data_IF_119218420666
#
_entry.id   IF_119218420666
#
_cell.length_a   1.000
_cell.length_b   1.000
_cell.length_c   1.000
_cell.angle_alpha   90.00
_cell.angle_beta   90.00
_cell.angle_gamma   90.00
#
_symmetry.space_group_name_H-M   'P 1'
#
loop_
_entity.id
_entity.type
_entity.pdbx_description
1 polymer ?
#
# COMPACT_ATOMS: atom_id res chain seq x y z
N UNK A 1 -7.95 7.77 -11.24
CA UNK A 1 -8.17 9.02 -10.32
C UNK A 1 -7.34 9.29 -9.19
N UNK A 2 -7.56 10.63 -8.76
CA UNK A 2 -6.47 11.41 -7.40
C UNK A 2 -7.39 10.59 -6.40
N UNK A 3 -6.25 10.79 -5.40
CA UNK A 3 -6.83 10.53 -4.01
C UNK A 3 -6.78 11.80 -3.30
N UNK A 4 -7.87 12.32 -2.36
CA UNK A 4 -8.31 13.58 -1.40
C UNK A 4 -7.33 12.83 -0.17
N UNK A 5 -6.05 13.19 -0.35
CA UNK A 5 -5.30 12.00 1.26
C UNK A 5 -5.94 12.06 2.83
N UNK A 6 -5.77 13.85 2.76
CA UNK A 6 -6.33 14.43 4.10
C UNK A 6 -7.70 14.05 4.52
N UNK A 7 -9.06 14.48 3.38
CA UNK A 7 -10.24 14.48 3.89
C UNK A 7 -10.45 13.03 4.20
N UNK A 8 -10.30 12.09 2.67
CA UNK A 8 -10.61 10.76 2.74
C UNK A 8 -9.84 9.77 3.06
N UNK A 9 -8.64 9.83 3.27
CA UNK A 9 -7.85 9.08 3.95
C UNK A 9 -7.29 9.42 5.13
N UNK A 10 -7.22 10.43 5.86
CA UNK A 10 -6.40 10.85 6.80
C UNK A 10 -5.13 10.71 6.66
N UNK A 11 -4.34 10.62 5.91
CA UNK A 11 -2.97 10.70 5.39
C UNK A 11 -2.39 12.57 5.34
N UNK A 12 -1.75 12.75 5.64
CA UNK A 12 -1.13 14.46 5.90
C UNK A 12 0.51 14.43 6.00
N UNK A 13 1.16 15.41 5.75
CA UNK A 13 2.55 15.18 5.84
C UNK A 13 2.80 16.18 6.41
N UNK A 14 4.17 16.72 6.98
CA UNK A 14 5.27 18.09 7.67
C UNK A 14 6.32 17.60 7.10
N UNK A 15 6.97 18.27 6.68
CA UNK A 15 8.20 17.66 6.47
C UNK A 15 8.82 16.75 6.02
N UNK A 16 9.68 16.35 6.85
CA UNK A 16 9.94 14.50 7.46
C UNK A 16 9.16 13.64 7.65
N UNK A 17 7.86 13.99 8.38
CA UNK A 17 7.13 13.37 8.88
C UNK A 17 5.65 12.94 7.57
N UNK A 18 4.84 11.63 8.22
CA UNK A 18 3.96 11.28 7.44
C UNK A 18 2.67 10.49 8.61
N UNK A 19 1.88 11.17 9.11
CA UNK A 19 0.93 10.96 9.50
C UNK A 19 0.03 10.00 9.28
N UNK A 20 -0.54 8.76 9.80
CA UNK A 20 -1.63 8.05 8.96
C UNK A 20 -2.89 7.91 10.11
N UNK A 21 -3.88 8.22 9.59
CA UNK A 21 -4.98 8.27 11.05
C UNK A 21 -6.19 7.22 10.25
N UNK A 22 -6.07 5.81 11.38
CA UNK A 22 -6.48 4.71 11.01
C UNK A 22 -8.18 4.56 10.37
N UNK A 23 -9.27 5.59 10.81
CA UNK A 23 -10.30 6.30 10.84
C UNK A 23 -10.64 7.37 10.18
N UNK A 24 -10.76 7.56 9.02
CA UNK A 24 -11.61 8.74 8.54
C UNK A 24 -12.96 8.82 8.27
N UNK A 25 -13.70 9.20 8.70
CA UNK A 25 -15.07 9.23 8.23
C UNK A 25 -15.37 10.51 7.44
N UNK A 26 -15.33 10.17 6.18
CA UNK A 26 -15.52 11.65 5.43
C UNK A 26 -16.97 11.76 4.59
N UNK A 27 -17.77 12.70 4.60
CA UNK A 27 -19.37 13.06 4.05
C UNK A 27 -19.70 11.94 3.48
N UNK A 28 -19.34 11.06 2.57
CA UNK A 28 -20.14 9.86 1.70
C UNK A 28 -19.65 8.51 2.06
N UNK A 29 -18.63 8.50 2.82
CA UNK A 29 -17.70 6.97 3.00
C UNK A 29 -16.98 7.10 4.29
N UNK A 30 -16.42 5.90 4.90
CA UNK A 30 -15.67 5.85 6.16
C UNK A 30 -14.21 4.97 5.87
N UNK A 31 -13.17 5.73 5.33
CA UNK A 31 -12.19 4.40 4.97
C UNK A 31 -11.50 4.37 6.79
N UNK A 32 -10.84 3.24 5.87
CA UNK A 32 -10.49 2.06 7.43
C UNK A 32 -8.24 1.92 6.68
N UNK A 33 -7.73 2.32 7.52
CA UNK A 33 -6.11 2.10 7.27
C UNK A 33 -5.91 2.92 5.77
N UNK A 34 -4.59 2.60 5.49
CA UNK A 34 -4.25 3.37 4.51
C UNK A 34 -2.67 2.05 4.77
N UNK A 35 -2.31 2.50 2.84
CA UNK A 35 -0.84 1.37 2.83
C UNK A 35 -0.41 2.80 2.09
N UNK A 36 1.16 3.40 1.88
CA UNK A 36 1.31 4.43 1.32
C UNK A 36 3.40 3.80 0.67
N UNK A 37 3.51 4.34 -0.26
CA UNK A 37 4.64 4.29 -0.84
C UNK A 37 5.63 5.72 -0.90
N UNK A 38 7.44 5.60 -1.04
CA UNK A 38 7.82 6.15 -1.08
C UNK A 38 7.89 6.84 -2.59
N UNK A 39 8.03 7.89 -2.92
CA UNK A 39 8.32 8.50 -4.44
C UNK A 39 9.23 8.98 -4.84
N UNK A 40 10.38 8.63 -5.80
CA UNK A 40 11.57 9.47 -6.17
C UNK A 40 10.85 10.44 -6.80
N UNK A 41 9.95 10.11 -7.89
CA UNK A 41 9.11 10.99 -8.58
C UNK A 41 7.78 10.95 -8.74
N UNK A 42 7.21 11.42 -9.73
CA UNK A 42 5.45 11.67 -10.17
C UNK A 42 5.31 10.54 -10.34
N UNK A 43 6.64 9.25 -11.01
CA UNK A 43 5.84 8.20 -11.43
C UNK A 43 6.82 7.17 -11.48
N UNK A 44 7.20 7.35 -10.67
CA UNK A 44 8.52 6.35 -9.33
C UNK A 44 8.65 6.07 -8.27
N UNK A 45 8.63 5.17 -7.90
CA UNK A 45 8.95 4.86 -6.65
C UNK A 45 10.86 5.03 -5.82
N UNK A 46 10.40 5.09 -4.68
CA UNK A 46 11.78 5.15 -4.43
C UNK A 46 12.45 3.69 -4.04
N UNK A 47 13.81 3.88 -4.17
CA UNK A 47 14.07 2.34 -4.37
C UNK A 47 15.31 1.86 -3.62
N UNK A 48 15.20 1.10 -2.82
CA UNK A 48 16.42 0.67 -1.83
C UNK A 48 17.44 -0.24 -2.02
N UNK A 49 18.52 -0.52 -1.87
CA UNK A 49 18.89 -1.32 -1.58
C UNK A 49 19.54 -1.34 -0.35
N UNK A 50 19.10 -2.76 0.56
CA UNK A 50 19.10 -2.25 1.94
C UNK A 50 20.92 -3.15 2.48
N UNK A 51 20.83 -4.38 1.26
CA UNK A 51 22.18 -5.13 2.01
C UNK A 51 23.14 -4.79 1.84
N UNK A 52 23.60 -4.65 3.33
CA UNK A 52 25.62 -3.62 3.91
C UNK A 52 25.25 -2.33 4.20
N UNK A 53 23.75 -1.71 4.41
CA UNK A 53 23.61 -0.95 4.90
C UNK A 53 22.54 -0.33 6.09
N UNK A 54 22.00 0.61 6.45
CA UNK A 54 21.87 1.04 7.43
C UNK A 54 20.11 1.41 6.76
N UNK A 55 19.10 1.62 7.95
CA UNK A 55 17.67 2.78 7.29
C UNK A 55 17.22 2.94 8.84
N UNK A 56 16.91 4.06 9.26
CA UNK A 56 16.62 4.29 10.51
C UNK A 56 15.18 5.61 10.54
N UNK A 57 14.76 5.48 11.19
CA UNK A 57 13.51 6.08 11.19
C UNK A 57 12.92 6.79 12.45
N UNK A 58 12.05 7.63 12.51
CA UNK A 58 11.30 7.80 13.99
C UNK A 58 10.43 7.74 14.23
N UNK A 59 9.24 6.72 14.72
CA UNK A 59 8.18 6.52 15.35
C UNK A 59 6.90 7.11 16.16
N UNK A 60 5.91 7.63 15.96
CA UNK A 60 5.27 7.75 17.71
C UNK A 60 4.12 6.59 17.18
N UNK A 61 3.80 5.61 17.95
CA UNK A 61 3.02 4.71 18.27
C UNK A 61 2.29 5.00 19.57
N UNK A 62 1.82 6.05 20.29
CA UNK A 62 1.04 6.14 21.86
C UNK A 62 0.23 6.00 21.61
N UNK A 63 -0.93 6.60 19.98
CA UNK A 63 -2.19 6.41 20.05
C UNK A 63 -2.32 4.80 19.08
N UNK A 64 -1.57 3.88 18.93
CA UNK A 64 -1.40 2.51 18.30
C UNK A 64 -1.78 1.68 19.19
N UNK A 65 -3.24 1.42 19.75
CA UNK A 65 -3.47 0.35 20.98
C UNK A 65 -3.35 -1.13 20.23
N UNK A 66 -4.02 -1.86 20.80
CA UNK A 66 -4.32 -3.21 20.99
C UNK A 66 -4.75 -3.67 19.39
N UNK A 67 -4.40 -4.44 18.70
CA UNK A 67 -5.09 -4.91 17.31
C UNK A 67 -5.36 -4.33 16.45
N UNK A 68 -4.45 -2.90 16.62
CA UNK A 68 -3.57 -2.19 15.13
C UNK A 68 -2.67 -3.15 15.10
N UNK A 69 -2.12 -2.35 13.73
CA UNK A 69 -0.77 -2.53 13.44
C UNK A 69 -0.10 -1.26 12.53
N UNK A 70 1.06 -0.54 13.14
CA UNK A 70 1.72 0.60 12.23
C UNK A 70 2.94 0.18 11.73
N UNK A 71 2.90 -0.48 10.51
CA UNK A 71 3.57 -1.02 9.79
C UNK A 71 5.04 -0.03 9.20
N UNK A 72 6.01 -0.24 8.90
CA UNK A 72 7.38 0.05 7.91
C UNK A 72 8.17 -1.28 7.35
N UNK A 73 7.76 -1.74 6.23
CA UNK A 73 8.14 -2.55 5.59
C UNK A 73 9.15 -2.16 4.55
N UNK A 74 9.65 -2.81 3.85
CA UNK A 74 10.00 -3.34 2.16
C UNK A 74 9.44 -4.80 1.53
N UNK A 75 9.05 -4.05 0.72
CA UNK A 75 8.54 -5.16 -0.54
C UNK A 75 9.62 -5.09 -2.01
N UNK A 76 9.55 -6.08 -2.58
CA UNK A 76 10.74 -6.25 -3.69
C UNK A 76 9.76 -5.46 -5.07
N UNK A 77 9.03 -4.52 -5.22
CA UNK A 77 7.96 -3.93 -6.41
C UNK A 77 8.84 -3.78 -7.28
N UNK A 78 7.98 -3.40 -8.24
CA UNK A 78 9.03 -2.80 -9.89
C UNK A 78 8.59 -1.31 -9.31
N UNK A 79 10.00 -0.12 -9.30
CA UNK A 79 10.09 0.99 -9.76
C UNK A 79 8.81 1.47 -10.47
N UNK A 80 8.06 1.04 -11.09
CA UNK A 80 7.12 2.17 -12.27
C UNK A 80 5.94 1.07 -11.49
N UNK A 81 5.70 0.71 -10.65
CA UNK A 81 4.40 -0.03 -10.29
C UNK A 81 4.49 -0.81 -11.35
N UNK A 82 5.07 -1.73 -11.95
CA UNK A 82 4.71 -2.89 -12.87
C UNK A 82 4.43 -2.34 -14.50
N UNK A 83 4.67 -1.14 -14.78
CA UNK A 83 4.36 -0.26 -15.97
C UNK A 83 5.22 -1.29 -17.55
N UNK A 84 6.35 -1.03 -17.24
CA UNK A 84 6.97 -1.99 -18.21
C UNK A 84 6.86 -3.33 -18.57
N UNK A 85 6.59 -3.89 -17.32
CA UNK A 85 6.29 -5.85 -17.86
C UNK A 85 4.70 -5.62 -18.37
N UNK A 86 3.95 -4.98 -17.77
CA UNK A 86 2.29 -5.27 -18.08
C UNK A 86 1.60 -4.09 -19.25
N UNK A 87 1.98 -4.25 -20.37
CA UNK A 87 1.25 -3.18 -20.69
C UNK A 87 -0.31 -2.89 -20.87
N UNK A 88 -0.85 -3.68 -20.17
CA UNK A 88 -2.12 -2.76 -19.82
C UNK A 88 -2.21 -2.10 -18.59
N UNK A 89 -1.08 -2.12 -17.96
CA UNK A 89 -1.05 -1.40 -16.88
C UNK A 89 -0.62 0.06 -17.20
N UNK A 90 -1.66 1.15 -17.63
CA UNK A 90 -1.38 2.15 -18.06
C UNK A 90 -1.51 3.72 -16.23
N UNK A 91 -1.84 3.06 -15.49
CA UNK A 91 -1.48 4.04 -13.75
C UNK A 91 -0.20 3.95 -13.10
N UNK A 92 0.47 2.77 -13.12
CA UNK A 92 2.30 2.64 -12.29
C UNK A 92 2.21 3.16 -11.04
N UNK A 93 3.32 3.57 -10.71
CA UNK A 93 3.76 4.22 -9.29
C UNK A 93 3.21 5.09 -8.91
N UNK A 94 2.51 6.24 -9.94
CA UNK A 94 1.99 7.58 -9.55
C UNK A 94 0.48 7.13 -8.71
N UNK A 95 0.01 5.75 -9.46
CA UNK A 95 -1.25 5.38 -8.23
C UNK A 95 -0.92 4.36 -7.70
N UNK A 96 -0.16 3.69 -7.16
CA UNK A 96 0.32 2.97 -6.29
C UNK A 96 0.19 1.41 -6.79
N UNK A 97 0.12 1.17 -7.90
CA UNK A 97 -0.06 -0.01 -8.67
C UNK A 97 0.97 -1.04 -8.38
N UNK A 98 1.10 -2.33 -8.80
CA UNK A 98 2.41 -3.42 -8.48
C UNK A 98 2.69 -4.05 -6.97
N UNK A 99 1.73 -3.67 -5.89
CA UNK A 99 2.15 -4.17 -4.76
C UNK A 99 1.94 -5.52 -4.62
N UNK A 100 3.08 -6.00 -3.45
CA UNK A 100 2.72 -7.86 -3.77
C UNK A 100 3.51 -7.87 -2.38
N UNK A 101 3.76 -8.97 -1.51
CA UNK A 101 3.76 -9.35 -0.52
C UNK A 101 4.76 -10.64 -0.37
N UNK A 102 5.23 -11.00 0.92
CA UNK A 102 5.19 -12.42 1.09
C UNK A 102 4.14 -13.67 1.37
N UNK A 103 3.04 -12.36 1.71
CA UNK A 103 1.74 -13.32 1.73
C UNK A 103 1.06 -13.94 0.53
N UNK A 104 1.40 -13.13 -0.80
CA UNK A 104 0.72 -13.67 -1.91
C UNK A 104 -0.96 -12.90 -1.57
N UNK A 105 -0.81 -12.04 -1.70
CA UNK A 105 -2.42 -10.86 -1.39
C UNK A 105 -3.37 -10.87 -2.77
N UNK A 106 -4.46 -11.43 -2.63
CA UNK A 106 -5.53 -12.12 -3.34
C UNK A 106 -6.77 -10.86 -3.40
N UNK A 107 -6.66 -10.06 -2.46
CA UNK A 107 -7.23 -9.12 -2.08
C UNK A 107 -7.17 -7.23 -3.11
N UNK A 108 -5.97 -7.78 -4.02
CA UNK A 108 -6.05 -6.63 -4.91
C UNK A 108 -6.66 -6.54 -5.57
N UNK A 109 -7.49 -5.69 -6.32
CA UNK A 109 -8.21 -5.44 -7.09
C UNK A 109 -7.84 -5.78 -8.55
N UNK A 110 -6.19 -5.28 -8.41
CA UNK A 110 -5.81 -5.39 -9.86
C UNK A 110 -4.08 -6.25 -9.75
N UNK A 111 -3.97 -7.01 -10.66
CA UNK A 111 -2.50 -7.73 -10.37
C UNK A 111 -1.97 -8.00 -11.84
N UNK A 112 -1.18 -7.74 -12.13
CA UNK A 112 -0.67 -7.35 -13.60
C UNK A 112 -1.16 -6.76 -14.70
N UNK A 113 -1.45 -5.73 -14.52
CA UNK A 113 -2.41 -4.76 -15.49
C UNK A 113 -3.52 -5.26 -15.46
N UNK A 114 -3.83 -6.50 -14.48
CA UNK A 114 -5.70 -7.57 -14.97
C UNK A 114 -6.52 -7.16 -13.66
N UNK A 115 -7.55 -7.04 -13.75
CA UNK A 115 -8.70 -6.96 -12.97
C UNK A 115 -8.77 -8.38 -12.62
N UNK A 116 -8.53 -8.39 -10.95
CA UNK A 116 -8.76 -9.60 -10.23
C UNK A 116 -10.17 -10.16 -9.97
N UNK A 117 -11.04 -9.74 -11.00
CA UNK A 117 -12.64 -10.09 -10.83
C UNK A 117 -13.03 -11.24 -10.94
N UNK A 118 -11.60 -12.19 -11.56
CA UNK A 118 -12.50 -13.55 -11.75
C UNK A 118 -12.50 -14.38 -10.47
N UNK A 119 -13.89 -14.96 -10.72
CA UNK A 119 -14.49 -16.22 -8.92
C UNK A 119 -14.10 -15.10 -7.49
N UNK A 120 -14.25 -13.39 -7.91
CA UNK A 120 -14.07 -12.24 -6.76
C UNK A 120 -15.14 -13.41 -5.58
N UNK A 121 -14.77 -13.37 -4.64
CA UNK A 121 -15.46 -13.68 -3.23
C UNK A 121 -15.21 -12.63 -2.57
N UNK A 122 -16.41 -11.59 -1.95
CA UNK A 122 -16.36 -10.89 -0.65
C UNK A 122 -16.04 -11.43 0.42
N UNK A 123 -15.59 -10.38 1.07
CA UNK A 123 -15.00 -11.28 2.29
C UNK A 123 -15.85 -10.69 3.66
N UNK A 124 -16.20 -11.96 4.26
CA UNK A 124 -17.42 -11.90 5.44
C UNK A 124 -16.98 -10.87 6.68
N UNK A 125 -16.17 -10.65 6.99
CA UNK A 125 -15.95 -9.73 7.78
C UNK A 125 -15.43 -8.30 7.33
N UNK A 126 -14.91 -7.53 6.54
CA UNK A 126 -14.51 -6.44 5.69
C UNK A 126 -15.54 -6.25 4.43
N UNK A 127 -16.08 -4.72 4.76
CA UNK A 127 -17.03 -4.65 3.97
C UNK A 127 -16.48 -3.76 2.51
N UNK A 128 -15.54 -4.15 2.11
CA UNK A 128 -14.57 -3.00 1.17
C UNK A 128 -13.70 -3.78 0.50
N UNK A 129 -13.62 -4.85 1.07
CA UNK A 129 -12.81 -6.25 0.74
C UNK A 129 -13.03 -7.58 0.03
N UNK A 130 -12.35 -8.45 -0.39
CA UNK A 130 -13.11 -9.56 -0.88
C UNK A 130 -11.71 -10.35 -1.72
N UNK A 131 -11.44 -11.20 -2.35
CA UNK A 131 -10.25 -11.83 -2.94
C UNK A 131 -10.98 -12.13 -4.72
N UNK A 132 -9.81 -12.28 -5.21
CA UNK A 132 -10.00 -12.81 -6.37
C UNK A 132 -9.12 -14.09 -6.75
N UNK A 133 -9.06 -14.50 -7.79
CA UNK A 133 -8.35 -15.65 -8.35
C UNK A 133 -7.12 -15.31 -8.86
N UNK A 134 -6.38 -14.49 -8.44
CA UNK A 134 -4.91 -13.92 -8.63
C UNK A 134 -4.45 -13.52 -7.32
N UNK A 135 -3.17 -13.86 -6.66
CA UNK A 135 -1.94 -13.58 -6.17
C UNK A 135 -0.88 -12.91 -6.59
N UNK A 136 -0.68 -11.43 -5.75
CA UNK A 136 0.81 -11.07 -5.81
C UNK A 136 1.86 -11.14 -5.15
N UNK A 137 2.79 -11.66 -5.37
CA UNK A 137 4.04 -12.62 -4.48
C UNK A 137 5.13 -11.94 -4.69
N UNK A 138 5.87 -11.25 -3.77
CA UNK A 138 7.59 -11.08 -3.64
C UNK A 138 8.24 -11.43 -2.51
N UNK A 139 9.39 -10.78 -1.93
CA UNK A 139 10.25 -10.95 -1.24
C UNK A 139 9.82 -9.84 -0.38
N UNK A 140 9.62 -9.89 0.98
CA UNK A 140 9.49 -8.71 1.97
C UNK A 140 10.66 -8.80 3.01
N UNK A 141 11.01 -7.84 3.66
CA UNK A 141 11.01 -7.34 4.95
C UNK A 141 10.42 -6.55 5.92
N UNK A 142 9.55 -6.89 6.44
CA UNK A 142 9.49 -6.60 7.90
C UNK A 142 10.48 -5.45 8.47
N UNK A 143 10.52 -4.53 8.66
CA UNK A 143 11.49 -3.57 9.49
C UNK A 143 10.73 -3.14 11.20
N UNK A 144 9.66 -3.30 10.89
CA UNK A 144 8.85 -2.78 11.96
C UNK A 144 7.28 -2.86 11.39
N UNK A 145 6.65 -3.43 12.76
CA UNK A 145 5.32 -4.10 12.32
C UNK A 145 5.18 -3.50 14.78
N UNK A 146 4.60 -2.79 14.83
CA UNK A 146 3.87 -2.60 16.27
C UNK A 146 2.19 -2.18 16.39
#
# INVERSE_FOLDING_TARGET
DGADYEGTYGATTSDDSLTLQFVTEGITATNIGSRMYLMSSEDKYEMFQLLGNEFTFDVDVSNVGCGLNAALYFVAMDEDGGMSKNSTNKAGAKYGTGYCDSQCPRDLKFIDGLANSENWTASSNDANAGVGSRGSCCSEMDIWEA
#
